data_IF_130626893926
#
_entry.id   IF_130626893926
#
_cell.length_a   1.000
_cell.length_b   1.000
_cell.length_c   1.000
_cell.angle_alpha   90.00
_cell.angle_beta   90.00
_cell.angle_gamma   90.00
#
_symmetry.space_group_name_H-M   'P 1'
#
loop_
_entity.id
_entity.type
_entity.pdbx_description
1 polymer ?
#
# COMPACT_ATOMS: atom_id res chain seq x y z
N UNK A 1 -5.06 23.23 2.17
CA UNK A 1 -4.32 23.65 2.62
C UNK A 1 -2.62 23.71 2.31
N UNK A 2 -2.24 25.25 1.42
CA UNK A 2 -0.57 25.16 0.89
C UNK A 2 0.62 24.70 2.02
N UNK A 3 0.44 23.79 2.10
CA UNK A 3 1.70 23.46 2.89
C UNK A 3 3.15 23.47 2.56
N UNK A 4 3.49 24.04 2.64
CA UNK A 4 5.05 24.57 2.07
C UNK A 4 6.36 23.54 2.49
N UNK A 5 6.66 23.25 1.87
CA UNK A 5 7.87 21.67 2.58
C UNK A 5 8.76 22.60 2.80
N UNK A 6 9.38 22.33 4.39
CA UNK A 6 10.62 23.06 4.77
C UNK A 6 11.79 22.16 3.86
N UNK A 7 13.00 23.48 3.95
CA UNK A 7 14.10 23.13 3.05
C UNK A 7 14.86 22.31 4.39
N UNK A 8 15.59 21.14 3.86
CA UNK A 8 16.89 21.12 4.73
C UNK A 8 18.23 21.32 4.18
N UNK A 9 18.56 22.60 3.86
CA UNK A 9 19.86 22.99 3.13
C UNK A 9 21.04 22.43 3.94
N UNK A 10 20.79 21.62 5.38
CA UNK A 10 22.01 20.76 6.00
C UNK A 10 22.34 19.36 5.85
N UNK A 11 20.78 18.95 5.45
CA UNK A 11 21.18 17.37 5.37
C UNK A 11 21.33 16.46 6.64
N UNK A 12 20.29 17.50 7.18
CA UNK A 12 21.06 17.05 9.03
C UNK A 12 19.88 16.28 9.06
N UNK A 13 18.70 15.80 8.24
CA UNK A 13 17.80 14.66 8.79
C UNK A 13 17.74 13.21 7.97
N UNK A 14 18.73 13.31 7.36
CA UNK A 14 19.15 11.97 6.91
C UNK A 14 18.34 11.63 5.49
N UNK A 15 18.55 10.59 5.00
CA UNK A 15 17.73 10.11 3.84
C UNK A 15 16.26 10.02 4.26
N UNK A 16 15.36 11.00 3.85
CA UNK A 16 13.76 11.05 3.98
C UNK A 16 13.47 9.75 3.71
N UNK A 17 12.17 9.64 4.47
CA UNK A 17 11.69 8.28 4.68
C UNK A 17 11.06 7.66 2.95
N UNK A 18 10.83 6.31 2.68
CA UNK A 18 10.21 5.92 1.53
C UNK A 18 8.97 4.95 1.63
N UNK A 19 7.76 4.93 0.94
CA UNK A 19 6.74 4.33 1.82
C UNK A 19 7.10 2.80 0.88
N UNK A 20 7.30 1.43 1.67
CA UNK A 20 6.95 0.25 1.08
C UNK A 20 5.83 -0.27 1.21
N UNK A 21 5.82 -1.58 0.46
CA UNK A 21 4.93 -2.40 -0.12
C UNK A 21 6.18 -4.11 0.78
N UNK A 22 5.72 -4.24 1.68
CA UNK A 22 5.48 -5.13 2.72
C UNK A 22 4.77 -6.29 2.95
N UNK A 23 5.62 -7.84 2.40
CA UNK A 23 4.83 -8.81 2.33
C UNK A 23 5.54 -10.01 3.69
N UNK A 24 4.39 -11.08 3.90
CA UNK A 24 5.31 -12.12 4.25
C UNK A 24 6.15 -12.53 3.50
N UNK A 25 6.98 -13.59 4.12
CA UNK A 25 7.68 -14.79 3.45
C UNK A 25 6.75 -15.96 2.47
N UNK A 26 7.43 -16.15 1.45
CA UNK A 26 6.76 -16.89 0.52
C UNK A 26 5.27 -16.21 -0.20
N UNK A 27 5.17 -14.99 -0.15
CA UNK A 27 3.86 -14.20 -0.61
C UNK A 27 4.27 -14.30 -2.29
N UNK A 28 5.45 -13.83 -2.18
CA UNK A 28 5.68 -14.16 -3.91
C UNK A 28 5.49 -15.14 -4.64
N UNK A 29 5.47 -16.33 -4.22
CA UNK A 29 5.32 -17.77 -4.60
C UNK A 29 3.75 -18.07 -4.91
N UNK A 30 3.73 -17.53 -3.60
CA UNK A 30 1.89 -17.96 -3.31
C UNK A 30 0.82 -17.31 -4.52
N UNK A 31 1.24 -15.63 -4.83
CA UNK A 31 0.15 -14.88 -5.56
C UNK A 31 1.19 -14.52 -6.46
N UNK A 32 2.02 -15.05 -7.60
CA UNK A 32 3.51 -14.56 -8.01
C UNK A 32 2.95 -13.28 -9.19
N UNK A 33 1.54 -12.86 -10.13
CA UNK A 33 1.13 -11.87 -10.31
C UNK A 33 0.51 -10.75 -9.12
N UNK A 34 0.08 -11.19 -8.16
CA UNK A 34 0.13 -9.98 -7.28
C UNK A 34 1.34 -9.38 -7.04
N UNK A 35 2.32 -10.11 -6.36
CA UNK A 35 3.39 -9.42 -6.43
C UNK A 35 4.55 -9.07 -7.55
N UNK A 36 4.07 -9.32 -8.69
CA UNK A 36 4.50 -8.30 -9.80
C UNK A 36 4.06 -7.13 -9.53
N UNK A 37 2.70 -7.13 -9.70
CA UNK A 37 1.56 -5.85 -9.52
C UNK A 37 2.28 -4.89 -8.38
N UNK A 38 2.48 -5.45 -7.04
CA UNK A 38 3.03 -4.66 -5.96
C UNK A 38 4.55 -4.26 -6.20
N UNK A 39 5.01 -5.40 -6.93
CA UNK A 39 6.65 -4.67 -6.95
C UNK A 39 7.08 -3.20 -8.24
N UNK A 40 5.78 -3.21 -8.74
CA UNK A 40 5.88 -2.43 -10.14
C UNK A 40 4.85 -0.87 -9.38
N UNK A 41 4.15 -1.24 -8.16
CA UNK A 41 3.50 -0.40 -7.85
C UNK A 41 4.43 0.97 -7.47
N UNK A 42 3.39 1.94 -8.42
CA UNK A 42 3.52 3.56 -8.07
C UNK A 42 2.35 4.76 -8.31
N UNK A 43 2.78 5.26 -7.06
CA UNK A 43 1.66 6.70 -7.17
C UNK A 43 2.14 7.51 -7.54
N UNK A 44 1.91 8.86 -7.96
CA UNK A 44 2.67 10.21 -8.10
C UNK A 44 1.49 10.89 -6.87
N UNK A 45 2.43 12.30 -6.15
CA UNK A 45 1.33 12.69 -5.78
C UNK A 45 0.27 13.33 -5.80
N UNK A 46 -0.13 13.44 -7.16
CA UNK A 46 -1.38 14.17 -7.37
C UNK A 46 -2.35 12.73 -7.11
N UNK A 47 -1.89 11.68 -7.87
CA UNK A 47 -2.90 10.50 -7.37
C UNK A 47 -2.95 9.81 -6.01
N UNK A 48 -2.34 10.10 -5.22
CA UNK A 48 -2.24 9.71 -4.09
C UNK A 48 -3.19 11.35 -3.13
N UNK A 49 -2.79 12.24 -3.37
CA UNK A 49 -3.44 13.21 -2.59
C UNK A 49 -4.65 12.98 -3.35
N UNK A 50 -5.12 13.25 -4.64
CA UNK A 50 -6.80 12.91 -4.78
C UNK A 50 -7.13 11.47 -4.20
N UNK A 51 -6.83 10.51 -3.96
CA UNK A 51 -7.59 9.46 -3.35
C UNK A 51 -7.69 10.07 -2.28
N UNK A 52 -6.87 10.50 -1.22
CA UNK A 52 -6.86 10.73 0.42
C UNK A 52 -7.70 11.50 0.33
N UNK A 53 -8.13 12.49 -0.43
CA UNK A 53 -9.41 13.80 -0.40
C UNK A 53 -10.64 13.29 -0.84
N UNK A 54 -10.96 12.14 -1.77
CA UNK A 54 -12.02 11.30 -1.94
C UNK A 54 -12.26 10.47 -0.69
N UNK A 55 -11.67 9.89 -0.35
CA UNK A 55 -11.56 9.22 1.25
C UNK A 55 -12.15 10.16 2.11
N UNK A 56 -11.36 10.80 2.43
CA UNK A 56 -11.41 12.02 3.65
C UNK A 56 -13.28 12.39 3.52
N UNK A 57 -13.22 12.84 2.39
CA UNK A 57 -14.49 13.53 1.73
C UNK A 57 -15.44 12.79 1.93
N UNK A 58 -15.46 11.81 1.74
CA UNK A 58 -16.51 10.75 1.68
C UNK A 58 -16.86 9.96 3.46
N UNK A 59 -15.94 10.23 4.44
CA UNK A 59 -15.77 9.88 5.64
C UNK A 59 -15.66 8.93 6.27
N UNK A 60 -15.63 8.35 7.93
CA UNK A 60 -15.34 6.93 7.93
C UNK A 60 -16.70 5.92 7.79
N UNK A 61 -16.13 4.71 7.35
CA UNK A 61 -16.86 3.64 7.17
C UNK A 61 -17.18 3.42 5.88
N UNK A 62 -17.06 4.90 4.68
CA UNK A 62 -17.22 4.92 3.29
C UNK A 62 -15.88 4.54 2.39
N UNK A 63 -14.91 4.20 3.09
CA UNK A 63 -13.25 4.34 2.18
C UNK A 63 -13.62 3.44 0.97
N UNK A 64 -14.21 2.52 1.16
CA UNK A 64 -14.15 1.68 -0.17
C UNK A 64 -15.06 2.20 -1.32
N UNK A 65 -16.54 2.76 -0.79
CA UNK A 65 -17.11 3.46 -1.61
C UNK A 65 -16.38 4.38 -2.57
N UNK A 66 -15.53 5.13 -1.88
CA UNK A 66 -14.41 6.55 -2.31
C UNK A 66 -13.87 6.00 -3.15
N UNK A 67 -12.88 5.03 -2.45
CA UNK A 67 -12.21 4.40 -3.80
C UNK A 67 -12.68 3.93 -5.16
N UNK A 68 -14.06 3.28 -5.05
CA UNK A 68 -14.59 2.88 -6.12
C UNK A 68 -14.85 4.21 -6.76
N UNK A 69 -15.21 5.37 -6.15
CA UNK A 69 -15.90 6.56 -6.73
C UNK A 69 -14.64 6.98 -7.81
N UNK A 70 -13.11 7.15 -7.02
CA UNK A 70 -12.18 7.63 -7.37
C UNK A 70 -11.27 6.77 -8.18
N UNK A 71 -11.59 5.68 -8.79
CA UNK A 71 -11.18 4.57 -9.80
C UNK A 71 -11.93 4.90 -10.93
N UNK A 72 -13.50 4.99 -10.15
CA UNK A 72 -14.33 5.84 -12.10
C UNK A 72 -13.80 6.69 -12.65
N UNK A 73 -13.05 8.10 -11.99
CA UNK A 73 -12.96 9.31 -12.23
C UNK A 73 -11.35 9.28 -12.77
N UNK A 74 -10.22 7.71 -12.42
CA UNK A 74 -9.60 7.57 -12.97
C UNK A 74 -9.57 6.37 -13.85
N UNK A 75 -10.27 6.50 -15.17
CA UNK A 75 -9.64 4.89 -16.02
C UNK A 75 -8.54 4.78 -16.67
N UNK A 76 -8.61 3.49 -16.47
CA UNK A 76 -7.29 3.15 -16.55
C UNK A 76 -6.27 2.71 -15.30
N UNK A 77 -6.43 3.41 -14.60
CA UNK A 77 -5.27 3.24 -12.98
C UNK A 77 -5.07 1.84 -12.86
N UNK A 78 -6.26 0.73 -13.01
CA UNK A 78 -6.51 -0.66 -12.20
C UNK A 78 -5.96 -1.58 -13.62
N UNK A 79 -5.98 -1.25 -14.39
CA UNK A 79 -4.79 -1.73 -15.77
C UNK A 79 -3.68 -1.45 -15.92
N UNK A 80 -3.79 -0.46 -15.23
CA UNK A 80 -1.71 0.36 -15.22
C UNK A 80 -1.32 -0.27 -13.80
N UNK A 81 -2.19 -0.43 -12.99
CA UNK A 81 -1.57 -0.94 -11.48
C UNK A 81 -1.75 -2.61 -11.79
N UNK A 82 -2.16 -3.29 -12.02
CA UNK A 82 -2.78 -4.72 -11.96
C UNK A 82 -2.70 -5.00 -13.56
N UNK A 83 -1.71 -5.29 -14.79
CA UNK A 83 -2.10 -5.81 -16.05
C UNK A 83 -2.69 -6.64 -16.38
N UNK A 84 -3.85 -7.22 -16.71
CA UNK A 84 -4.02 -8.28 -17.48
C UNK A 84 -4.06 -8.47 -18.68
N UNK A 85 -3.66 -9.74 -19.17
CA UNK A 85 -4.25 -10.21 -20.60
C UNK A 85 -5.86 -9.83 -20.93
N UNK A 86 -5.91 -9.98 -21.78
CA UNK A 86 -7.92 -9.37 -22.14
C UNK A 86 -8.47 -10.42 -21.98
N UNK A 87 -8.22 -11.46 -22.29
CA UNK A 87 -8.89 -12.82 -21.58
C UNK A 87 -8.89 -13.19 -20.56
N UNK A 88 -8.38 -12.98 -19.12
CA UNK A 88 -7.63 -13.57 -18.04
C UNK A 88 -8.40 -12.69 -17.52
N UNK A 89 -9.05 -12.01 -16.84
CA UNK A 89 -9.44 -11.06 -15.86
C UNK A 89 -9.12 -11.60 -14.26
N UNK A 90 -9.48 -12.65 -14.35
CA UNK A 90 -9.94 -13.88 -12.74
C UNK A 90 -8.86 -14.38 -12.76
N UNK A 91 -7.64 -13.52 -12.56
CA UNK A 91 -6.07 -13.98 -12.38
C UNK A 91 -6.25 -15.07 -10.57
N UNK A 92 -6.80 -14.56 -9.80
CA UNK A 92 -6.83 -14.63 -8.46
C UNK A 92 -7.64 -15.91 -8.04
N UNK A 93 -9.07 -16.31 -9.23
CA UNK A 93 -9.48 -17.69 -9.09
C UNK A 93 -9.98 -18.18 -7.96
N UNK A 94 -10.62 -16.74 -6.85
CA UNK A 94 -11.24 -17.06 -5.67
C UNK A 94 -9.89 -17.09 -4.36
N UNK A 95 -8.57 -16.87 -4.66
CA UNK A 95 -8.05 -17.43 -3.79
C UNK A 95 -7.87 -16.05 -2.37
N UNK A 96 -7.61 -16.05 -1.69
CA UNK A 96 -7.80 -15.75 -0.20
C UNK A 96 -6.58 -14.44 0.24
N UNK A 97 -6.61 -13.09 0.21
CA UNK A 97 -5.51 -12.47 0.26
C UNK A 97 -6.13 -11.86 1.27
N UNK A 98 -5.31 -11.47 2.51
CA UNK A 98 -5.30 -10.96 3.94
C UNK A 98 -4.47 -9.67 4.24
N UNK A 99 -4.75 -8.79 3.50
CA UNK A 99 -3.87 -7.43 3.95
C UNK A 99 -4.36 -7.08 5.24
N UNK A 100 -3.18 -5.89 5.69
CA UNK A 100 -3.07 -5.49 6.82
C UNK A 100 -3.26 -3.58 6.80
N UNK A 101 -3.34 -2.79 7.33
CA UNK A 101 -3.02 -1.99 7.14
C UNK A 101 -2.89 -0.95 8.83
N UNK A 102 -2.11 0.32 8.87
CA UNK A 102 -1.98 1.49 9.59
C UNK A 102 -2.92 2.34 9.13
N UNK A 103 -3.32 2.71 10.22
CA UNK A 103 -4.86 4.11 9.93
C UNK A 103 -4.29 5.32 9.75
N UNK A 104 -3.13 5.33 9.38
CA UNK A 104 -2.77 6.77 8.36
C UNK A 104 -3.46 6.99 7.08
N UNK A 105 -3.40 8.51 6.45
CA UNK A 105 -4.31 9.09 5.49
C UNK A 105 -3.67 7.88 4.00
N UNK A 106 -2.57 7.72 3.97
CA UNK A 106 -1.87 6.83 2.81
C UNK A 106 -1.74 5.35 2.81
N UNK A 107 -2.20 4.39 4.24
CA UNK A 107 -2.14 3.38 4.81
C UNK A 107 -3.74 2.77 4.24
N UNK A 108 -4.66 4.23 4.70
CA UNK A 108 -5.72 3.72 4.37
C UNK A 108 -6.66 3.96 3.08
N UNK A 109 -5.53 4.78 1.99
CA UNK A 109 -5.66 5.00 0.33
C UNK A 109 -5.32 3.90 -0.42
N UNK A 110 -4.06 3.39 0.12
CA UNK A 110 -3.50 2.45 -0.77
C UNK A 110 -4.30 0.62 -0.92
N UNK A 111 -4.47 0.99 0.95
CA UNK A 111 -4.97 -0.37 1.28
C UNK A 111 -6.23 -0.72 0.70
N UNK A 112 -6.94 0.19 0.47
CA UNK A 112 -8.65 0.06 0.18
C UNK A 112 -8.69 -0.14 -1.46
N UNK A 113 -7.66 0.57 -2.07
CA UNK A 113 -7.16 0.86 -3.73
C UNK A 113 -6.38 -0.75 -4.00
N UNK A 114 -5.65 -1.24 -3.34
CA UNK A 114 -5.21 -2.33 -3.84
C UNK A 114 -6.44 -3.87 -3.51
N UNK A 115 -7.50 -3.53 -2.28
CA UNK A 115 -8.34 -4.53 -2.30
C UNK A 115 -9.22 -4.08 -3.19
N UNK A 116 -9.72 -3.05 -3.77
CA UNK A 116 -10.86 -2.97 -4.89
C UNK A 116 -10.37 -3.43 -6.46
N UNK A 117 -8.22 -3.74 -6.60
CA UNK A 117 -8.09 -4.00 -7.27
C UNK A 117 -7.87 -5.24 -7.55
N UNK A 118 -7.24 -5.89 -6.57
CA UNK A 118 -7.55 -7.50 -6.24
C UNK A 118 -8.44 -7.88 -6.61
N UNK A 119 -9.73 -7.56 -6.07
CA UNK A 119 -11.09 -8.28 -6.30
C UNK A 119 -11.52 -8.17 -7.38
N UNK A 120 -11.28 -7.12 -8.18
CA UNK A 120 -11.51 -7.04 -9.61
C UNK A 120 -10.62 -7.90 -10.39
N UNK A 121 -9.64 -8.19 -9.81
CA UNK A 121 -8.85 -9.84 -10.17
C UNK A 121 -9.27 -11.07 -9.67
N UNK A 122 -10.41 -11.07 -9.69
CA UNK A 122 -10.83 -12.08 -8.63
C UNK A 122 -10.58 -12.47 -7.51
N UNK A 123 -9.60 -11.89 -6.83
CA UNK A 123 -9.03 -12.42 -5.35
C UNK A 123 -10.50 -11.86 -4.54
N UNK A 124 -10.34 -12.96 -3.47
CA UNK A 124 -11.38 -12.60 -1.63
C UNK A 124 -10.05 -11.73 -0.97
N UNK A 125 -10.57 -10.38 -1.00
CA UNK A 125 -9.58 -9.85 0.08
C UNK A 125 -10.17 -9.51 1.29
N UNK A 126 -9.60 -9.73 2.40
CA UNK A 126 -9.48 -9.25 3.75
C UNK A 126 -8.80 -7.84 3.99
N UNK A 127 -9.23 -6.71 4.16
CA UNK A 127 -8.48 -5.77 4.82
C UNK A 127 -9.11 -5.34 6.33
N UNK A 128 -7.74 -5.32 7.02
CA UNK A 128 -7.88 -5.46 8.79
C UNK A 128 -6.83 -4.16 8.82
N UNK A 129 -7.45 -3.44 9.74
CA UNK A 129 -6.60 -2.67 10.63
C UNK A 129 -5.79 -3.05 12.23
N UNK A 130 -4.70 -2.41 11.85
CA UNK A 130 -3.68 -2.85 12.70
C UNK A 130 -2.61 -1.89 13.47
N UNK A 131 -2.35 -2.12 14.27
CA UNK A 131 -1.06 -1.37 15.21
C UNK A 131 0.04 -2.08 14.14
N UNK A 132 1.32 -0.89 14.22
CA UNK A 132 2.40 -0.88 13.36
C UNK A 132 2.84 -2.37 14.02
N UNK A 133 3.64 -2.84 15.41
CA UNK A 133 4.12 -3.78 15.54
C UNK A 133 3.25 -4.96 15.85
N UNK A 134 1.98 -4.82 15.76
CA UNK A 134 1.54 -6.26 15.31
C UNK A 134 1.40 -6.29 13.71
N UNK A 135 1.06 -5.56 13.33
CA UNK A 135 1.34 -5.82 11.17
C UNK A 135 2.38 -6.68 11.22
N UNK A 136 3.42 -5.74 11.43
CA UNK A 136 5.09 -6.54 11.07
C UNK A 136 4.74 -8.06 11.46
N UNK A 137 4.28 -8.19 13.59
CA UNK A 137 4.21 -9.59 13.70
C UNK A 137 3.34 -10.88 13.03
N UNK A 138 2.10 -10.29 12.60
CA UNK A 138 1.43 -10.83 12.06
C UNK A 138 1.94 -11.12 10.23
N UNK A 139 2.20 -10.41 9.76
CA UNK A 139 3.34 -10.71 8.51
C UNK A 139 4.13 -11.62 8.74
N UNK A 140 5.18 -11.49 9.83
CA UNK A 140 6.23 -12.48 9.64
C UNK A 140 5.50 -14.20 10.19
N UNK A 141 4.49 -13.82 10.81
CA UNK A 141 3.72 -15.56 10.88
C UNK A 141 3.13 -16.11 10.06
N UNK A 142 2.62 -14.98 8.68
CA UNK A 142 2.93 -15.37 7.98
C UNK A 142 0.34 -15.38 7.97
N UNK A 143 0.13 -14.75 9.24
CA UNK A 143 -1.42 -13.86 9.37
C UNK A 143 -1.80 -13.26 8.41
N UNK A 144 -0.81 -12.02 7.92
CA UNK A 144 -1.12 -10.94 7.15
C UNK A 144 -0.24 -11.33 5.85
N UNK A 145 -0.90 -11.44 4.85
CA UNK A 145 -0.03 -11.21 3.22
C UNK A 145 0.89 -10.42 3.16
N UNK A 146 0.36 -9.35 2.81
CA UNK A 146 0.75 -7.94 2.84
C UNK A 146 0.46 -6.93 3.25
N UNK A 147 0.73 -5.48 3.23
CA UNK A 147 0.53 -4.43 3.78
C UNK A 147 1.62 -3.12 2.73
N UNK A 148 0.98 -2.13 2.68
CA UNK A 148 1.40 -0.99 1.49
C UNK A 148 2.32 0.32 2.50
N UNK A 149 2.46 0.54 4.16
CA UNK A 149 2.60 1.55 4.41
C UNK A 149 3.78 1.45 5.22
N UNK A 150 4.93 1.04 5.31
CA UNK A 150 5.82 1.04 5.15
C UNK A 150 6.57 1.50 5.44
N UNK A 151 7.01 2.84 6.39
CA UNK A 151 7.63 3.96 6.36
C UNK A 151 9.60 3.25 6.77
N UNK A 152 10.39 3.18 5.57
CA UNK A 152 11.57 2.69 5.73
C UNK A 152 12.90 4.32 4.96
N UNK A 153 13.77 3.76 5.73
CA UNK A 153 14.31 2.88 6.63
C UNK A 153 14.38 3.46 7.93
N UNK A 154 13.79 4.89 8.29
CA UNK A 154 13.91 5.53 9.42
C UNK A 154 12.48 5.03 10.43
N UNK A 155 11.26 5.24 10.14
CA UNK A 155 10.05 5.35 10.84
C UNK A 155 9.97 3.71 11.88
N UNK A 156 9.92 2.76 10.81
CA UNK A 156 9.60 1.59 11.21
C UNK A 156 10.69 1.13 11.33
N UNK A 157 12.23 1.27 11.00
CA UNK A 157 13.03 0.94 11.55
C UNK A 157 13.85 -0.01 12.88
N UNK A 158 12.27 0.05 13.60
CA UNK A 158 13.12 -1.00 15.00
C UNK A 158 12.06 -2.45 14.27
N UNK A 159 10.80 -2.47 14.10
CA UNK A 159 10.33 -3.29 13.13
C UNK A 159 11.81 -3.91 11.65
N UNK A 160 11.52 -3.13 11.27
CA UNK A 160 12.24 -4.00 9.69
C UNK A 160 13.64 -4.35 10.48
N UNK A 161 14.24 -4.27 11.49
CA UNK A 161 15.73 -4.52 12.26
C UNK A 161 15.34 -5.85 12.71
N UNK A 162 13.83 -5.89 13.00
CA UNK A 162 13.45 -6.93 14.04
C UNK A 162 13.07 -8.23 13.14
N UNK A 163 12.01 -7.82 11.83
CA UNK A 163 11.47 -8.76 11.12
C UNK A 163 11.77 -8.97 10.22
N UNK A 164 12.38 -8.23 9.10
CA UNK A 164 13.14 -7.77 7.42
C UNK A 164 13.48 -9.20 7.27
N UNK A 165 14.05 -9.85 7.98
CA UNK A 165 14.68 -11.34 7.06
C UNK A 165 13.31 -12.04 6.99
N UNK A 166 12.39 -12.41 7.55
CA UNK A 166 10.96 -13.35 7.60
C UNK A 166 10.21 -12.28 6.76
N UNK A 167 10.43 -11.12 5.91
CA UNK A 167 9.57 -10.59 5.15
C UNK A 167 10.06 -10.56 3.88
N UNK A 168 9.71 -9.49 2.75
CA UNK A 168 9.67 -9.82 1.51
C UNK A 168 9.31 -8.40 1.11
N UNK A 169 10.55 -7.51 1.01
CA UNK A 169 10.33 -5.72 0.50
C UNK A 169 10.00 -5.95 -1.09
N UNK A 170 8.90 -5.61 -1.54
CA UNK A 170 8.84 -5.54 -2.38
C UNK A 170 9.30 -4.24 -3.48
N UNK A 171 9.70 -3.03 -2.18
CA UNK A 171 10.18 -2.14 -2.90
C UNK A 171 9.24 -0.91 -2.96
N UNK A 172 9.74 0.17 -2.74
CA UNK A 172 9.26 1.52 -2.28
C UNK A 172 8.19 2.17 -3.34
N UNK A 173 6.94 2.71 -3.09
CA UNK A 173 6.10 2.77 -4.11
C UNK A 173 5.71 4.24 -4.14
N UNK A 174 6.25 4.75 -3.09
CA UNK A 174 6.08 6.48 -2.88
C UNK A 174 7.54 7.03 -2.03
N UNK A 175 7.48 8.80 -2.28
CA UNK A 175 8.78 9.01 -1.88
C UNK A 175 9.94 9.20 -2.69
N UNK A 176 11.42 9.38 -2.09
CA UNK A 176 11.12 9.73 -0.80
C UNK A 176 10.23 11.31 -0.23
N UNK A 177 10.26 10.50 1.12
CA UNK A 177 9.03 12.03 1.50
C UNK A 177 10.35 12.33 2.84
N UNK A 178 9.71 13.44 3.83
CA UNK A 178 10.11 13.95 4.47
C UNK A 178 9.01 13.57 5.79
N UNK A 179 8.51 13.27 6.85
CA UNK A 179 7.39 12.70 7.73
C UNK A 179 6.68 14.24 7.99
N UNK A 180 6.74 15.42 7.56
CA UNK A 180 5.79 16.30 7.10
C UNK A 180 4.78 16.19 6.52
N UNK A 181 4.02 15.60 6.89
CA UNK A 181 2.47 15.12 6.21
C UNK A 181 1.99 14.97 7.95
N UNK A 182 1.51 15.51 8.76
CA UNK A 182 0.07 15.38 9.96
C UNK A 182 0.09 17.07 10.19
#
# INVERSE_FOLDING_TARGET
YDMTKLSDPKGSWGKGDEVHTLARKGFSKDFPEAAKWLKDFKLDEKQLASLESEIQDAGKGKQQEAVKSWIKKNPGIVDKLAPVQQTDVNVGKGKTVNMGFIPWDEGIASSYLWKEILERRGFKVSAKQYEAGALYTGMANGQVDFETDSWLPNTHKQYWDKYGDRLEDMGAWYGPTSLEIA
#
